data_IF_252709814376
#
_entry.id   IF_252709814376
#
_cell.length_a   1.000
_cell.length_b   1.000
_cell.length_c   1.000
_cell.angle_alpha   90.00
_cell.angle_beta   90.00
_cell.angle_gamma   90.00
#
_symmetry.space_group_name_H-M   'P 1'
#
loop_
_entity.id
_entity.type
_entity.pdbx_description
1 polymer ?
#
# COMPACT_ATOMS: atom_id res chain seq x y z
N UNK A 1 -19.83 -8.42 2.24
CA UNK A 1 -19.07 -10.19 2.84
C UNK A 1 -18.76 -9.46 4.18
N UNK A 2 -19.64 -10.34 4.95
CA UNK A 2 -19.51 -10.70 6.63
C UNK A 2 -18.59 -11.71 7.00
N UNK A 3 -17.19 -11.28 7.48
CA UNK A 3 -16.37 -12.19 7.94
C UNK A 3 -16.97 -12.40 9.62
N UNK A 4 -17.28 -12.88 10.20
CA UNK A 4 -17.17 -13.21 11.90
C UNK A 4 -15.62 -12.30 12.53
N UNK A 5 -15.47 -12.27 13.58
CA UNK A 5 -14.52 -11.97 14.12
C UNK A 5 -13.44 -13.14 14.62
N UNK A 6 -13.42 -14.15 14.76
CA UNK A 6 -12.89 -15.64 14.63
C UNK A 6 -12.29 -15.47 13.33
N UNK A 7 -12.71 -15.31 12.41
CA UNK A 7 -12.60 -15.72 11.21
C UNK A 7 -11.57 -14.56 10.35
N UNK A 8 -11.95 -13.35 11.12
CA UNK A 8 -11.03 -12.31 10.81
C UNK A 8 -9.46 -12.36 11.42
N UNK A 9 -9.47 -12.55 12.71
CA UNK A 9 -8.84 -12.73 13.33
C UNK A 9 -7.53 -14.09 13.11
N UNK A 10 -8.32 -15.03 12.33
CA UNK A 10 -7.49 -16.08 11.62
C UNK A 10 -6.72 -15.30 10.17
N UNK A 11 -7.43 -14.71 9.50
CA UNK A 11 -6.98 -13.97 8.81
C UNK A 11 -6.06 -13.50 8.75
N UNK A 12 -5.94 -12.68 9.88
CA UNK A 12 -5.14 -11.50 10.35
C UNK A 12 -3.56 -12.13 10.50
N UNK A 13 -3.82 -12.93 11.40
CA UNK A 13 -2.52 -13.64 11.97
C UNK A 13 -1.91 -14.80 10.74
N UNK A 14 -2.72 -15.45 9.51
CA UNK A 14 -2.12 -15.88 8.67
C UNK A 14 -1.38 -15.24 7.90
N UNK A 15 -1.98 -13.85 7.73
CA UNK A 15 -1.71 -12.64 6.56
C UNK A 15 -0.09 -11.86 7.20
N UNK A 16 0.11 -12.07 8.39
CA UNK A 16 0.67 -11.34 9.34
C UNK A 16 2.05 -12.82 9.34
N UNK A 17 1.98 -13.80 9.48
CA UNK A 17 2.82 -14.60 9.03
C UNK A 17 3.26 -15.06 7.80
N UNK A 18 2.16 -14.77 6.80
CA UNK A 18 3.11 -14.59 5.27
C UNK A 18 3.58 -13.95 5.19
N UNK A 19 2.87 -12.35 5.76
CA UNK A 19 4.19 -11.06 5.35
C UNK A 19 5.76 -11.01 6.14
N UNK A 20 6.01 -11.64 7.48
CA UNK A 20 7.35 -11.70 7.66
C UNK A 20 8.19 -13.20 6.80
N UNK A 21 7.52 -13.78 6.26
CA UNK A 21 8.38 -14.97 5.43
C UNK A 21 8.64 -14.53 4.70
N UNK A 22 7.54 -13.70 3.34
CA UNK A 22 8.11 -12.76 2.34
C UNK A 22 9.15 -12.27 2.67
N UNK A 23 8.77 -11.31 3.50
CA UNK A 23 10.16 -10.46 3.83
C UNK A 23 11.32 -10.76 4.16
N UNK A 24 11.38 -12.06 5.18
CA UNK A 24 13.03 -12.60 5.43
C UNK A 24 13.22 -13.17 4.14
N UNK A 25 13.03 -13.33 3.17
CA UNK A 25 13.72 -13.68 2.02
C UNK A 25 14.12 -12.86 0.80
N UNK A 26 14.07 -12.18 1.10
CA UNK A 26 14.56 -10.41 0.42
C UNK A 26 15.97 -10.19 0.32
N UNK A 27 16.81 -10.17 -0.83
CA UNK A 27 18.12 -9.91 -0.79
C UNK A 27 18.42 -8.01 -0.02
N UNK A 28 19.63 -8.09 0.32
CA UNK A 28 19.59 -7.03 0.99
C UNK A 28 19.79 -5.62 0.08
N UNK A 29 20.42 -5.43 -0.92
CA UNK A 29 20.04 -4.71 -1.92
C UNK A 29 18.62 -4.17 -2.11
N UNK A 30 17.17 -4.85 -1.99
CA UNK A 30 16.51 -4.59 -2.24
C UNK A 30 15.42 -3.99 -1.13
N UNK A 31 16.23 -3.86 0.55
CA UNK A 31 15.29 -3.37 1.51
C UNK A 31 15.05 -1.63 1.00
N UNK A 32 15.61 -1.07 1.03
CA UNK A 32 15.27 0.05 0.33
C UNK A 32 14.00 0.17 -0.41
N UNK A 33 14.10 -0.04 -1.60
CA UNK A 33 12.95 -0.40 -2.48
C UNK A 33 11.63 -0.94 -2.20
N UNK A 34 11.62 -1.85 -1.09
CA UNK A 34 11.13 -2.26 -0.60
C UNK A 34 10.42 -1.67 0.84
N UNK A 35 10.95 -1.00 1.17
CA UNK A 35 10.43 0.31 2.19
C UNK A 35 9.98 1.13 1.67
N UNK A 36 10.07 1.59 0.39
CA UNK A 36 9.14 2.29 -0.31
C UNK A 36 8.01 1.85 -0.87
N UNK A 37 7.76 0.61 -1.29
CA UNK A 37 6.71 -0.40 -1.81
C UNK A 37 5.97 -0.22 -0.61
N UNK A 38 6.25 -0.97 0.55
CA UNK A 38 5.37 -1.05 2.02
C UNK A 38 4.78 0.12 2.32
N UNK A 39 5.50 1.62 2.21
CA UNK A 39 4.93 2.67 2.61
C UNK A 39 3.77 2.70 1.14
N UNK A 40 3.82 2.62 -0.16
CA UNK A 40 2.97 3.12 -1.03
C UNK A 40 1.74 1.95 -1.09
N UNK A 41 1.80 0.98 -0.13
CA UNK A 41 0.97 -0.37 0.03
C UNK A 41 0.06 0.23 1.31
N UNK A 42 0.46 0.84 2.07
CA UNK A 42 0.13 0.88 3.60
C UNK A 42 -1.21 2.13 3.18
N UNK A 43 -1.55 2.22 1.71
CA UNK A 43 -2.15 3.62 1.40
C UNK A 43 -3.17 2.86 0.83
N UNK A 44 -4.05 1.61 0.83
CA UNK A 44 -4.92 0.95 1.00
C UNK A 44 -6.20 0.91 1.98
N UNK A 45 -6.21 2.25 2.82
CA UNK A 45 -6.46 2.76 3.73
C UNK A 45 -7.58 3.70 2.65
N UNK A 46 -7.14 4.14 1.49
CA UNK A 46 -7.85 4.55 1.02
C UNK A 46 -9.14 4.26 0.67
N UNK A 47 -9.40 2.86 0.14
CA UNK A 47 -10.73 2.08 0.48
C UNK A 47 -11.68 2.73 1.50
N UNK A 48 -11.33 2.34 3.13
CA UNK A 48 -11.72 2.77 4.25
C UNK A 48 -12.16 4.05 4.04
N UNK A 49 -11.35 5.52 3.16
CA UNK A 49 -11.72 6.41 3.84
C UNK A 49 -12.74 7.10 2.00
N UNK A 50 -12.81 5.89 1.07
CA UNK A 50 -14.02 5.39 -0.23
C UNK A 50 -15.31 5.44 0.49
N UNK A 51 -15.19 4.71 1.59
CA UNK A 51 -16.30 4.26 2.02
C UNK A 51 -17.01 5.00 2.99
N UNK A 52 -16.18 5.57 4.03
CA UNK A 52 -16.85 6.72 4.69
C UNK A 52 -17.50 8.09 4.09
N UNK A 53 -16.66 8.60 2.80
CA UNK A 53 -17.15 9.95 2.34
C UNK A 53 -18.29 9.06 1.58
N UNK A 54 -18.70 8.12 0.94
CA UNK A 54 -19.77 7.67 0.41
C UNK A 54 -21.13 7.46 1.32
N UNK A 55 -21.07 7.00 2.81
CA UNK A 55 -21.81 7.34 3.69
C UNK A 55 -22.34 8.44 3.77
N UNK A 56 -22.44 9.56 3.31
CA UNK A 56 -22.86 11.18 3.50
C UNK A 56 -23.55 11.59 5.12
N UNK A 57 -22.92 10.61 6.00
CA UNK A 57 -23.39 11.04 6.97
C UNK A 57 -23.81 12.50 7.81
N UNK A 58 -22.70 13.47 7.36
CA UNK A 58 -22.19 14.72 7.93
C UNK A 58 -21.66 15.29 6.47
N UNK A 59 -21.94 17.13 6.88
CA UNK A 59 -20.91 17.81 6.07
C UNK A 59 -19.34 17.55 6.47
N UNK A 60 -19.09 17.96 7.67
CA UNK A 60 -17.90 17.72 8.50
C UNK A 60 -17.43 16.29 8.37
N UNK A 61 -17.95 15.22 8.36
CA UNK A 61 -17.09 13.73 7.62
C UNK A 61 -17.23 13.73 6.49
N UNK A 62 -18.23 13.98 5.39
CA UNK A 62 -17.54 14.25 3.85
C UNK A 62 -16.33 15.08 3.58
N UNK A 63 -16.30 15.97 4.25
CA UNK A 63 -14.50 17.18 4.14
C UNK A 63 -13.63 16.06 4.49
N UNK A 64 -13.60 15.80 5.69
CA UNK A 64 -12.63 14.73 6.51
C UNK A 64 -11.99 13.49 5.35
N UNK A 65 -13.17 12.56 4.82
CA UNK A 65 -13.27 11.79 3.85
C UNK A 65 -12.50 12.10 2.80
N UNK A 66 -13.19 13.13 1.99
CA UNK A 66 -12.42 13.95 0.95
C UNK A 66 -10.63 14.28 0.99
N UNK A 67 -10.37 15.00 1.87
CA UNK A 67 -8.98 14.78 2.82
C UNK A 67 -8.46 13.82 3.22
N UNK A 68 -9.00 12.61 3.49
CA UNK A 68 -8.34 11.55 3.87
C UNK A 68 -7.97 11.08 1.59
N UNK A 69 -8.73 10.59 1.72
CA UNK A 69 -9.20 10.20 -0.35
C UNK A 69 -7.72 10.74 -1.10
N UNK A 70 -7.56 12.39 -0.66
CA UNK A 70 -6.61 12.72 -1.26
C UNK A 70 -5.41 12.59 -0.85
N UNK A 71 -5.01 12.29 0.51
CA UNK A 71 -3.92 12.01 1.00
C UNK A 71 -3.80 10.20 1.06
N UNK A 72 -4.42 9.81 0.63
CA UNK A 72 -4.01 8.35 0.53
C UNK A 72 -3.83 8.33 -1.08
N UNK A 73 -4.53 8.89 -1.56
CA UNK A 73 -3.94 8.83 -2.99
C UNK A 73 -2.73 9.42 -3.64
N UNK A 74 -2.27 10.38 -3.38
CA UNK A 74 -1.22 11.08 -2.84
C UNK A 74 -0.27 10.38 -2.52
N UNK A 75 -0.05 9.02 -1.06
CA UNK A 75 0.67 8.64 -0.80
C UNK A 75 0.96 7.44 -2.18
N UNK A 76 0.19 6.81 -2.40
CA UNK A 76 -0.47 5.40 -3.42
C UNK A 76 0.45 5.84 -4.99
N UNK A 77 0.33 7.09 -5.51
CA UNK A 77 0.97 7.49 -6.21
C UNK A 77 2.24 8.27 -6.52
N UNK A 78 2.85 8.84 -5.33
CA UNK A 78 4.23 9.00 -4.91
C UNK A 78 5.09 7.78 -4.95
N UNK A 79 4.44 7.11 -3.60
CA UNK A 79 5.16 5.65 -3.37
C UNK A 79 5.33 4.77 -4.36
N UNK A 80 4.25 4.60 -5.33
CA UNK A 80 4.65 3.92 -6.34
C UNK A 80 5.55 4.61 -7.51
N UNK A 81 5.22 5.75 -7.71
CA UNK A 81 6.75 6.82 -8.53
C UNK A 81 8.24 6.48 -8.16
N UNK A 82 8.18 6.53 -6.44
CA UNK A 82 9.38 6.62 -6.08
C UNK A 82 9.74 4.95 -6.38
N UNK A 83 9.29 4.35 -5.92
CA UNK A 83 9.43 2.69 -6.04
C UNK A 83 10.02 2.27 -8.10
N UNK A 84 9.53 2.75 -8.41
CA UNK A 84 9.62 2.32 -9.74
C UNK A 84 10.76 3.24 -10.22
N UNK A 85 11.50 4.35 -9.87
CA UNK A 85 12.52 4.90 -10.16
C UNK A 85 13.86 4.12 -9.47
N UNK A 86 13.35 3.77 -7.93
CA UNK A 86 14.18 2.49 -7.26
C UNK A 86 14.75 1.51 -7.81
N UNK A 87 13.75 1.23 -8.31
CA UNK A 87 13.55 -0.61 -9.26
C UNK A 87 14.64 -0.26 -10.78
N UNK A 88 14.23 1.00 -11.19
CA UNK A 88 15.09 1.32 -12.45
C UNK A 88 17.00 1.30 -12.22
N UNK A 89 17.12 1.17 -11.19
CA UNK A 89 18.70 1.33 -11.01
C UNK A 89 18.81 0.18 -11.27
N UNK A 90 18.23 -0.85 -10.71
CA UNK A 90 18.62 -2.69 -10.83
C UNK A 90 18.87 -2.97 -12.54
N UNK A 91 18.16 -2.13 -13.35
CA UNK A 91 17.99 -2.76 -15.00
C UNK A 91 19.66 -2.98 -15.45
N UNK A 92 20.00 -3.46 -15.97
CA UNK A 92 21.74 -3.21 -16.64
C UNK A 92 21.10 -1.75 -17.48
N UNK A 93 22.28 -1.12 -17.65
CA UNK A 93 22.54 0.23 -18.55
C UNK A 93 23.62 -0.58 -19.74
N UNK A 94 22.55 -1.22 -20.81
CA UNK A 94 22.76 -2.14 -22.03
C UNK A 94 21.85 -2.48 -22.87
N UNK A 95 20.71 -2.62 -22.84
CA UNK A 95 19.72 -3.13 -23.63
C UNK A 95 19.66 -1.95 -25.02
N UNK A 96 20.83 -2.14 -25.49
CA UNK A 96 20.75 -1.77 -26.79
C UNK A 96 19.30 -1.80 -27.38
N UNK A 97 18.56 -1.03 -27.94
CA UNK A 97 17.76 -1.45 -28.44
C UNK A 97 18.16 -1.96 -29.94
N UNK A 98 18.13 -3.21 -30.08
CA UNK A 98 18.13 -3.83 -31.74
C UNK A 98 16.95 -3.35 -32.30
#
# INVERSE_FOLDING_TARGET
MKIDLLSSLYVFMLAAFIGFEVIKRITPLLHTPLMSLTNALDAIAVVGAILLAGEHKTTFAAILGTIAIVSATSNIVGGFLITDRMLRMFKPSGAKKA
#
